data_IF_046360688883
#
_entry.id   IF_046360688883
#
_cell.length_a   1.000
_cell.length_b   1.000
_cell.length_c   1.000
_cell.angle_alpha   90.00
_cell.angle_beta   90.00
_cell.angle_gamma   90.00
#
_symmetry.space_group_name_H-M   'P 1'
#
loop_
_entity.id
_entity.type
_entity.pdbx_description
1 polymer ?
#
# COMPACT_ATOMS: atom_id res chain seq x y z
N UNK A 1 36.46 -16.45 -30.41
CA UNK A 1 35.99 -16.59 -29.09
C UNK A 1 37.07 -16.73 -27.99
N UNK A 2 37.82 -15.65 -27.20
CA UNK A 2 39.11 -15.34 -27.07
C UNK A 2 39.38 -16.21 -25.49
N UNK A 3 40.15 -16.88 -25.03
CA UNK A 3 40.44 -17.55 -24.10
C UNK A 3 40.23 -16.53 -22.51
N UNK A 4 40.26 -15.31 -22.72
CA UNK A 4 39.99 -14.49 -21.45
C UNK A 4 38.04 -13.96 -21.34
N UNK A 5 37.34 -14.35 -22.26
CA UNK A 5 36.04 -14.41 -22.04
C UNK A 5 35.28 -15.79 -21.42
N UNK A 6 36.14 -16.77 -22.01
CA UNK A 6 35.39 -17.34 -21.46
C UNK A 6 35.65 -17.78 -19.85
N UNK A 7 36.99 -17.02 -19.33
CA UNK A 7 36.95 -17.19 -17.79
C UNK A 7 36.20 -16.47 -17.48
N UNK A 8 36.11 -15.19 -17.20
CA UNK A 8 35.31 -14.32 -16.99
C UNK A 8 33.79 -14.90 -17.04
N UNK A 9 33.31 -15.53 -17.53
CA UNK A 9 31.96 -16.09 -18.01
C UNK A 9 31.45 -17.34 -17.00
N UNK A 10 32.86 -17.48 -16.99
CA UNK A 10 32.77 -18.58 -15.60
C UNK A 10 32.80 -18.51 -14.41
N UNK A 11 33.75 -17.44 -14.28
CA UNK A 11 33.21 -16.53 -12.76
C UNK A 11 32.16 -16.27 -12.44
N UNK A 12 31.60 -15.36 -13.44
CA UNK A 12 30.37 -15.30 -13.63
C UNK A 12 28.99 -16.27 -12.63
N UNK A 13 29.14 -17.44 -13.47
CA UNK A 13 28.51 -18.48 -13.09
C UNK A 13 28.48 -18.83 -12.04
N UNK A 14 30.17 -18.99 -11.35
CA UNK A 14 30.29 -19.74 -9.93
C UNK A 14 29.94 -18.59 -9.10
N UNK A 15 29.73 -17.80 -9.58
CA UNK A 15 29.56 -16.68 -8.48
C UNK A 15 27.98 -16.38 -8.48
N UNK A 16 27.00 -16.98 -9.10
CA UNK A 16 25.66 -17.17 -9.31
C UNK A 16 25.24 -18.09 -8.56
N UNK A 17 26.02 -19.49 -8.75
CA UNK A 17 25.64 -20.93 -7.46
C UNK A 17 25.92 -20.81 -6.19
N UNK A 18 26.95 -19.66 -6.17
CA UNK A 18 27.11 -19.67 -4.55
C UNK A 18 26.43 -19.03 -3.83
N UNK A 19 25.76 -17.59 -4.01
CA UNK A 19 24.56 -16.93 -3.68
C UNK A 19 23.42 -17.72 -3.83
N UNK A 20 23.07 -18.91 -5.09
CA UNK A 20 21.63 -19.46 -4.42
C UNK A 20 21.66 -20.39 -3.06
N UNK A 21 22.75 -20.29 -2.27
CA UNK A 21 22.66 -20.68 -1.20
C UNK A 21 21.33 -20.50 -0.42
N UNK A 22 20.33 -21.56 -0.54
CA UNK A 22 19.11 -21.18 0.56
C UNK A 22 18.58 -19.92 0.76
N UNK A 23 17.97 -19.43 0.04
CA UNK A 23 17.08 -18.83 1.05
C UNK A 23 16.01 -19.56 2.16
N UNK A 24 17.13 -18.88 3.16
CA UNK A 24 16.21 -19.51 4.19
C UNK A 24 14.65 -18.24 4.33
N UNK A 25 14.05 -19.15 3.94
CA UNK A 25 12.37 -18.35 4.14
C UNK A 25 12.52 -18.11 5.46
N UNK A 26 12.33 -16.70 6.08
CA UNK A 26 12.06 -16.11 7.20
C UNK A 26 10.91 -16.96 7.87
N UNK A 27 10.20 -17.30 7.34
CA UNK A 27 9.20 -17.91 7.70
C UNK A 27 8.92 -19.40 6.87
N UNK A 28 8.40 -20.14 8.14
CA UNK A 28 8.07 -21.84 8.01
C UNK A 28 6.41 -21.52 6.84
N UNK A 29 6.44 -21.83 5.74
CA UNK A 29 5.75 -21.91 4.93
C UNK A 29 4.69 -23.60 5.05
N UNK A 30 5.49 -24.36 5.90
CA UNK A 30 4.65 -26.21 5.37
C UNK A 30 3.75 -26.01 6.95
N UNK A 31 3.55 -24.77 7.70
CA UNK A 31 2.18 -25.14 8.64
C UNK A 31 1.30 -23.67 8.61
N UNK A 32 0.64 -23.74 7.55
CA UNK A 32 -0.48 -22.51 6.99
C UNK A 32 -0.98 -22.54 8.05
N UNK A 33 -2.17 -23.58 8.56
CA UNK A 33 -3.21 -24.05 9.38
C UNK A 33 -2.96 -23.36 10.89
N UNK A 34 -1.19 -23.78 11.53
CA UNK A 34 -1.49 -23.47 12.58
C UNK A 34 -0.04 -22.31 12.86
N UNK A 35 -0.48 -21.21 12.00
CA UNK A 35 0.36 -19.95 12.64
C UNK A 35 0.33 -19.45 13.86
N UNK A 36 0.04 -19.36 14.88
CA UNK A 36 0.08 -19.68 16.47
C UNK A 36 -0.09 -17.66 16.50
N UNK A 37 0.59 -17.19 15.67
CA UNK A 37 0.96 -15.92 15.91
C UNK A 37 0.09 -15.06 15.09
N UNK A 38 -1.26 -15.42 14.78
CA UNK A 38 -2.00 -14.85 13.56
C UNK A 38 -3.34 -15.71 14.07
N UNK A 39 -4.68 -15.23 14.26
CA UNK A 39 -5.81 -15.66 14.30
C UNK A 39 -6.34 -16.33 13.62
N UNK A 40 -7.33 -16.70 13.08
CA UNK A 40 -8.24 -17.90 12.54
C UNK A 40 -8.10 -17.44 11.64
N UNK A 41 -8.05 -17.82 10.40
CA UNK A 41 -7.99 -17.86 8.66
C UNK A 41 -8.95 -17.37 8.34
N UNK A 42 -8.66 -15.89 7.49
CA UNK A 42 -9.84 -15.01 7.58
C UNK A 42 -10.29 -16.14 6.29
N UNK A 43 -9.81 -16.56 5.72
CA UNK A 43 -11.11 -17.25 4.31
C UNK A 43 -12.25 -18.17 5.20
N UNK A 44 -11.96 -18.92 6.48
CA UNK A 44 -12.76 -19.06 7.19
C UNK A 44 -14.72 -18.63 7.85
N UNK A 45 -13.98 -16.69 7.68
CA UNK A 45 -15.41 -15.85 7.51
C UNK A 45 -15.85 -15.88 6.19
N UNK A 46 -16.91 -16.81 6.00
CA UNK A 46 -18.00 -16.50 4.93
C UNK A 46 -19.09 -15.74 5.21
N UNK A 47 -18.44 -14.45 4.70
CA UNK A 47 -19.21 -13.31 4.31
C UNK A 47 -20.06 -13.41 3.13
N UNK A 48 -21.59 -13.50 3.13
CA UNK A 48 -22.38 -13.69 1.58
C UNK A 48 -21.95 -12.79 0.63
N UNK A 49 -21.76 -12.49 -0.55
CA UNK A 49 -21.74 -11.62 -1.31
C UNK A 49 -22.32 -10.29 -0.90
N UNK A 50 -23.72 -10.43 -0.48
CA UNK A 50 -24.54 -9.37 -0.19
C UNK A 50 -24.41 -8.77 0.90
N UNK A 51 -23.39 -9.26 2.00
CA UNK A 51 -23.07 -8.85 3.40
C UNK A 51 -21.87 -8.12 2.76
N UNK A 52 -21.21 -8.38 1.94
CA UNK A 52 -19.63 -7.42 1.69
C UNK A 52 -20.59 -6.26 1.00
N UNK A 53 -21.24 -6.06 0.39
CA UNK A 53 -21.64 -5.26 -0.51
C UNK A 53 -22.62 -4.57 0.68
N UNK A 54 -23.17 -4.43 1.74
CA UNK A 54 -23.90 -3.85 2.71
C UNK A 54 -22.69 -3.60 3.35
N UNK A 55 -21.91 -4.05 3.87
CA UNK A 55 -20.95 -3.45 4.69
C UNK A 55 -19.61 -2.24 3.99
N UNK A 56 -19.53 -2.60 2.54
CA UNK A 56 -19.08 -1.56 2.02
C UNK A 56 -19.66 -0.57 1.12
N UNK A 57 -20.86 -0.40 1.37
CA UNK A 57 -21.73 0.63 0.90
C UNK A 57 -22.19 1.35 2.68
N UNK A 58 -22.15 0.71 3.58
CA UNK A 58 -21.85 1.41 4.86
C UNK A 58 -20.56 2.04 5.23
N UNK A 59 -19.35 1.47 4.77
CA UNK A 59 -18.15 1.98 4.53
C UNK A 59 -18.19 3.18 4.04
N UNK A 60 -18.60 3.23 2.93
CA UNK A 60 -18.95 4.37 1.97
C UNK A 60 -19.48 5.70 2.41
N UNK A 61 -20.82 5.16 2.79
CA UNK A 61 -21.27 6.41 3.75
C UNK A 61 -20.56 7.37 4.23
N UNK A 62 -19.77 6.41 5.40
CA UNK A 62 -19.28 6.79 6.20
C UNK A 62 -17.65 7.60 5.83
N UNK A 63 -17.26 7.60 4.99
CA UNK A 63 -16.42 8.39 4.47
C UNK A 63 -16.65 9.78 3.61
N UNK A 64 -17.96 9.79 3.65
CA UNK A 64 -17.99 11.09 2.49
C UNK A 64 -18.25 12.08 3.28
N UNK A 65 -17.53 13.22 2.82
CA UNK A 65 -17.20 14.85 3.90
C UNK A 65 -18.21 16.00 2.84
N UNK A 66 -18.81 16.64 3.57
CA UNK A 66 -18.85 17.87 3.00
C UNK A 66 -17.73 18.46 2.34
N UNK A 67 -17.67 19.87 1.64
CA UNK A 67 -16.81 21.29 1.49
C UNK A 67 -16.24 21.68 2.27
N UNK A 68 -16.77 21.93 3.68
CA UNK A 68 -16.59 22.92 4.96
C UNK A 68 -15.67 21.67 5.64
N UNK A 69 -15.81 20.27 6.11
CA UNK A 69 -15.56 19.13 6.67
C UNK A 69 -13.47 19.10 5.71
N UNK A 70 -13.83 19.09 4.36
CA UNK A 70 -12.84 18.59 3.45
C UNK A 70 -11.62 19.83 4.03
N UNK A 71 -11.94 20.78 3.82
CA UNK A 71 -11.06 21.61 4.25
C UNK A 71 -10.29 22.00 5.75
N UNK A 72 -11.44 21.71 6.74
CA UNK A 72 -11.50 21.59 7.57
C UNK A 72 -10.10 20.26 7.82
N UNK A 73 -10.47 19.07 7.20
CA UNK A 73 -9.62 18.00 7.19
C UNK A 73 -7.91 18.55 6.65
N UNK A 74 -7.79 19.47 5.38
CA UNK A 74 -7.04 19.43 4.62
C UNK A 74 -6.55 20.60 5.63
N UNK A 75 -6.49 21.51 6.25
CA UNK A 75 -5.98 22.69 7.39
C UNK A 75 -5.29 21.53 8.74
N UNK A 76 -6.09 20.79 9.34
CA UNK A 76 -5.59 19.88 10.48
C UNK A 76 -4.93 18.83 9.87
N UNK A 77 -4.85 18.91 8.92
CA UNK A 77 -3.43 17.55 8.52
C UNK A 77 -2.24 18.44 7.35
N UNK A 78 -1.74 19.48 7.53
CA UNK A 78 -1.39 20.29 7.07
C UNK A 78 0.97 19.37 7.58
N UNK A 79 0.40 18.95 8.50
CA UNK A 79 1.94 18.21 9.30
C UNK A 79 1.99 16.82 8.57
N UNK A 80 0.65 16.09 7.85
CA UNK A 80 1.20 14.76 7.05
C UNK A 80 1.32 13.48 7.97
N UNK A 81 2.72 12.76 7.52
CA UNK A 81 3.18 11.82 8.74
C UNK A 81 3.39 12.25 10.30
N UNK A 82 3.68 13.48 10.84
CA UNK A 82 4.08 13.86 11.89
C UNK A 82 2.13 13.92 12.58
N UNK A 83 1.27 13.74 11.91
CA UNK A 83 0.55 14.10 12.62
C UNK A 83 -1.02 13.04 12.39
N UNK A 84 -1.20 12.33 13.16
CA UNK A 84 -1.81 11.22 13.92
C UNK A 84 -3.51 11.28 13.10
N UNK A 85 -4.23 12.79 13.04
CA UNK A 85 -5.39 12.59 12.50
C UNK A 85 -5.19 12.28 10.92
N UNK A 86 -3.63 13.08 10.32
CA UNK A 86 -3.32 12.59 8.85
C UNK A 86 -3.13 10.87 8.74
N UNK A 87 -2.66 10.16 9.63
CA UNK A 87 -2.60 8.58 8.98
C UNK A 87 -3.63 8.48 9.48
N UNK A 88 -4.94 8.52 10.62
CA UNK A 88 -6.16 8.17 10.92
C UNK A 88 -6.85 7.89 9.66
N UNK A 89 -7.24 9.27 9.23
CA UNK A 89 -8.15 10.16 7.74
C UNK A 89 -7.58 8.92 6.30
N UNK A 90 -5.92 8.95 6.02
CA UNK A 90 -5.44 8.48 4.89
C UNK A 90 -5.44 6.71 4.98
N UNK A 91 -5.48 6.18 6.26
CA UNK A 91 -5.98 4.58 6.16
C UNK A 91 -6.52 3.80 5.75
N UNK A 92 -8.23 4.77 5.35
CA UNK A 92 -9.04 4.87 5.05
C UNK A 92 -9.31 5.18 3.42
N UNK A 93 -8.69 5.53 3.14
CA UNK A 93 -8.59 6.14 1.77
C UNK A 93 -7.58 5.61 0.80
N UNK A 94 -7.92 5.39 -0.43
CA UNK A 94 -7.19 5.37 -1.39
C UNK A 94 -6.19 6.62 -2.25
N UNK A 95 -5.18 6.99 -1.81
CA UNK A 95 -4.27 8.12 -2.35
C UNK A 95 -3.76 8.15 -3.81
N UNK A 96 -3.76 9.36 -4.54
CA UNK A 96 -3.07 9.25 -5.59
C UNK A 96 -2.22 8.42 -6.33
N UNK A 97 -0.81 8.03 -4.98
CA UNK A 97 0.63 7.58 -5.16
C UNK A 97 -0.48 5.90 -5.04
N UNK A 98 -1.41 5.44 -4.40
CA UNK A 98 -1.53 4.23 -4.81
C UNK A 98 -2.60 4.03 -6.02
N UNK A 99 -3.43 5.11 -6.30
CA UNK A 99 -4.75 5.29 -7.40
C UNK A 99 -4.03 4.77 -8.85
N UNK A 100 -2.33 4.90 -9.22
CA UNK A 100 -1.92 4.67 -10.55
C UNK A 100 -2.08 3.43 -10.64
N UNK A 101 -1.45 2.24 -9.24
CA UNK A 101 -1.24 1.04 -9.64
C UNK A 101 -2.93 0.58 -9.48
N UNK A 102 -3.83 1.14 -8.87
CA UNK A 102 -5.00 0.38 -9.21
C UNK A 102 -5.60 0.52 -10.77
N UNK A 103 -5.83 1.59 -11.25
CA UNK A 103 -5.83 1.59 -12.68
C UNK A 103 -5.10 0.58 -13.55
N UNK A 104 -3.56 0.95 -12.99
CA UNK A 104 -2.85 0.37 -14.53
C UNK A 104 -3.00 -1.50 -13.95
N UNK A 105 -3.74 -2.07 -13.03
CA UNK A 105 -3.73 -3.66 -12.69
C UNK A 105 -4.67 -4.35 -14.24
N UNK A 106 -3.95 -5.74 -14.12
CA UNK A 106 -4.71 -6.85 -15.46
C UNK A 106 -5.40 -7.13 -14.43
N UNK A 107 -6.67 -7.26 -15.44
CA UNK A 107 -7.76 -8.66 -14.86
C UNK A 107 -7.04 -9.65 -14.64
N UNK A 108 -6.41 -10.08 -14.76
CA UNK A 108 -5.66 -11.37 -14.67
C UNK A 108 -4.66 -11.33 -13.59
N UNK A 109 -4.48 -10.54 -12.92
CA UNK A 109 -3.34 -10.35 -11.97
C UNK A 109 -4.06 -9.94 -10.75
N UNK A 110 -3.87 -11.06 -9.33
CA UNK A 110 -4.36 -11.08 -8.36
C UNK A 110 -4.24 -9.91 -7.93
N UNK A 111 -5.16 -8.94 -7.02
CA UNK A 111 -5.42 -7.91 -6.09
C UNK A 111 -4.29 -8.03 -4.78
N UNK A 112 -4.08 -9.13 -4.33
CA UNK A 112 -4.00 -9.50 -2.92
C UNK A 112 -2.25 -8.58 -2.11
N UNK A 113 -1.50 -8.37 -3.07
CA UNK A 113 -0.29 -7.62 -2.90
C UNK A 113 -0.22 -6.74 -2.61
N UNK A 114 -1.87 -5.78 -3.87
CA UNK A 114 -1.52 -4.32 -4.28
C UNK A 114 -2.42 -4.15 -2.68
N UNK A 115 -3.41 -4.84 -2.32
CA UNK A 115 -4.06 -4.61 -0.97
C UNK A 115 -3.25 -4.49 0.40
N UNK A 116 -2.25 -5.43 0.28
CA UNK A 116 -1.84 -5.39 1.46
C UNK A 116 -1.07 -4.12 1.47
N UNK A 117 -0.10 -3.53 0.12
CA UNK A 117 0.90 -2.74 0.04
C UNK A 117 -0.60 -1.23 0.66
N UNK A 118 -1.41 -1.62 0.19
CA UNK A 118 -2.60 0.14 0.42
C UNK A 118 -2.72 0.48 1.82
N UNK A 119 -3.24 -1.38 2.66
CA UNK A 119 -3.79 -1.40 3.90
C UNK A 119 -2.19 -1.01 4.93
N UNK A 120 -1.58 -1.96 4.46
CA UNK A 120 0.26 -1.69 5.16
C UNK A 120 0.95 -0.57 5.05
N UNK A 121 0.18 0.36 4.86
CA UNK A 121 0.79 1.45 4.25
C UNK A 121 0.65 2.88 5.74
N UNK A 122 2.27 2.32 6.43
CA UNK A 122 2.68 2.61 7.73
C UNK A 122 3.76 3.82 7.84
N UNK A 123 4.12 3.77 6.78
CA UNK A 123 5.92 4.48 6.75
C UNK A 123 5.83 4.91 5.43
N UNK A 124 5.79 6.36 5.00
CA UNK A 124 6.39 6.91 3.82
C UNK A 124 7.78 7.71 4.58
N UNK A 125 8.62 7.22 4.15
CA UNK A 125 10.06 8.04 4.40
C UNK A 125 10.32 9.36 3.82
N UNK A 126 10.17 10.30 4.55
CA UNK A 126 10.70 11.43 4.28
C UNK A 126 12.13 11.50 3.50
N UNK A 127 12.21 11.86 2.27
CA UNK A 127 13.27 12.07 1.77
C UNK A 127 13.87 13.04 1.77
N UNK A 128 14.67 13.70 2.16
CA UNK A 128 15.28 15.09 1.84
C UNK A 128 15.34 16.00 0.78
N UNK A 129 14.96 15.11 -0.61
CA UNK A 129 13.82 15.92 -1.77
C UNK A 129 12.36 16.44 -1.70
N UNK A 130 11.49 16.14 -0.43
CA UNK A 130 10.51 16.10 -0.29
C UNK A 130 10.46 17.72 1.18
N UNK A 131 11.28 18.25 1.21
CA UNK A 131 11.57 19.81 2.07
C UNK A 131 11.01 20.98 0.74
N UNK A 132 8.97 20.41 0.02
CA UNK A 132 8.37 20.86 0.35
C UNK A 132 7.20 21.44 1.34
N UNK A 133 6.68 22.89 1.12
CA UNK A 133 5.61 23.28 1.81
C UNK A 133 4.74 22.05 2.20
N UNK A 134 4.80 21.82 3.35
CA UNK A 134 3.86 20.34 3.93
C UNK A 134 2.44 20.84 3.23
N UNK A 135 1.94 20.25 2.79
CA UNK A 135 -0.01 20.06 2.44
C UNK A 135 -0.70 19.18 3.04
N UNK A 136 -2.02 19.48 3.45
CA UNK A 136 -2.70 18.49 3.81
C UNK A 136 -3.37 17.99 3.20
N UNK A 137 -4.02 16.66 3.62
CA UNK A 137 -5.24 16.05 2.45
C UNK A 137 -6.23 16.24 2.60
N UNK A 138 -6.18 16.01 0.98
CA UNK A 138 -7.81 16.81 0.64
C UNK A 138 -8.78 15.49 -0.35
N UNK A 139 -9.92 15.29 0.43
CA UNK A 139 -10.91 14.35 0.13
C UNK A 139 -11.63 14.62 -0.98
N UNK A 140 -11.90 13.87 -1.55
CA UNK A 140 -13.05 14.07 -2.74
C UNK A 140 -14.68 13.93 -2.43
N UNK A 141 -15.02 15.06 -2.71
CA UNK A 141 -16.43 15.37 -2.09
C UNK A 141 -17.66 14.57 -2.83
N UNK A 142 -17.37 13.85 -3.72
CA UNK A 142 -18.34 13.10 -4.55
C UNK A 142 -17.75 11.64 -4.07
N UNK A 143 -16.75 11.42 -4.04
CA UNK A 143 -16.10 10.05 -3.75
C UNK A 143 -15.32 9.97 -2.30
N UNK A 144 -15.67 9.89 -1.53
CA UNK A 144 -14.99 10.30 0.13
C UNK A 144 -13.52 9.17 0.14
N UNK A 145 -13.72 8.19 -0.40
CA UNK A 145 -12.69 6.89 -0.32
C UNK A 145 -11.81 7.67 -1.36
N UNK A 146 -11.56 8.51 -1.75
CA UNK A 146 -10.04 9.18 -2.71
C UNK A 146 -9.84 10.30 -2.09
N UNK A 147 -8.65 10.93 -1.98
CA UNK A 147 -7.68 11.84 -1.31
C UNK A 147 -6.49 11.77 -2.26
N UNK A 148 -5.73 13.03 -2.15
CA UNK A 148 -4.44 13.62 -2.66
C UNK A 148 -4.13 14.56 -1.49
N UNK A 149 -2.32 14.08 -1.39
CA UNK A 149 -2.26 15.55 -0.65
C UNK A 149 -1.02 16.37 -1.85
N UNK A 150 -1.42 17.51 -2.28
CA UNK A 150 -0.77 17.91 -3.43
C UNK A 150 0.75 18.70 -2.65
N UNK A 151 2.15 18.38 -3.52
CA UNK A 151 3.11 18.47 -3.09
C UNK A 151 3.76 20.18 -3.36
N UNK A 152 2.64 21.02 -3.90
CA UNK A 152 2.79 21.88 -4.37
C UNK A 152 1.92 22.76 -4.78
N UNK A 153 1.07 24.04 -4.86
CA UNK A 153 0.32 24.74 -5.78
C UNK A 153 1.10 25.80 -6.27
N UNK A 154 1.25 25.48 -8.16
CA UNK A 154 1.76 25.77 -8.89
C UNK A 154 1.01 27.75 -8.48
#
# INVERSE_FOLDING_TARGET
MTQQEEKHRKRTNTIRVKHSAVKRLKFDTTNKENNRDYGPNISEVFMTTDEIKDETNKLLERLKVNYQKQQEIARDTIGQFENPKYVSERAFRLTSSHFEAVIRRRPTTSCNALVKTILRTTSSTCTAAMEYERAGLYIDVDHGFLGASPDGNI
#
